data_IF_417057871880
#
_entry.id   IF_417057871880
#
_cell.length_a   1.000
_cell.length_b   1.000
_cell.length_c   1.000
_cell.angle_alpha   90.00
_cell.angle_beta   90.00
_cell.angle_gamma   90.00
#
_symmetry.space_group_name_H-M   'P 1'
#
loop_
_entity.id
_entity.type
_entity.pdbx_description
1 polymer ?
#
# COMPACT_ATOMS: atom_id res chain seq x y z
N UNK A 1 8.36 7.88 -50.22
CA UNK A 1 7.90 7.32 -48.85
C UNK A 1 7.07 7.70 -47.77
N UNK A 2 5.96 7.43 -47.68
CA UNK A 2 4.69 7.73 -46.82
C UNK A 2 3.91 6.93 -46.27
N UNK A 3 4.52 5.51 -45.93
CA UNK A 3 3.62 4.71 -45.42
C UNK A 3 4.22 3.84 -43.94
N UNK A 4 5.30 4.12 -43.41
CA UNK A 4 5.69 4.18 -41.91
C UNK A 4 5.45 4.80 -40.65
N UNK A 5 4.17 5.69 -40.55
CA UNK A 5 4.22 6.00 -38.82
C UNK A 5 2.62 5.89 -38.70
N UNK A 6 2.15 4.80 -39.07
CA UNK A 6 0.99 4.53 -38.17
C UNK A 6 0.45 2.87 -36.93
N UNK A 7 1.69 2.55 -37.26
CA UNK A 7 1.51 1.17 -36.39
C UNK A 7 1.84 1.05 -34.79
N UNK A 8 2.47 2.53 -34.42
CA UNK A 8 3.29 2.36 -32.87
C UNK A 8 2.33 3.30 -32.05
N UNK A 9 0.80 3.50 -32.36
CA UNK A 9 0.05 4.34 -31.50
C UNK A 9 -0.95 3.12 -31.03
N UNK A 10 -1.07 2.26 -31.44
CA UNK A 10 -1.64 1.27 -31.06
C UNK A 10 -1.85 0.08 -29.51
N UNK A 11 -0.53 -0.03 -29.51
CA UNK A 11 -0.12 -0.95 -28.19
C UNK A 11 0.14 -0.46 -26.60
N UNK A 12 -0.13 0.74 -26.67
CA UNK A 12 0.03 1.48 -25.55
C UNK A 12 -1.57 1.58 -24.39
N UNK A 13 -2.63 1.37 -24.95
CA UNK A 13 -4.10 1.92 -24.83
C UNK A 13 -4.61 0.64 -24.19
N UNK A 14 -3.82 -0.76 -23.80
CA UNK A 14 -4.54 -1.85 -23.59
C UNK A 14 -4.07 -1.89 -21.79
N UNK A 15 -2.86 -1.05 -21.28
CA UNK A 15 -3.35 -1.54 -20.09
C UNK A 15 -4.30 -0.64 -19.31
N UNK A 16 -5.18 0.33 -19.74
CA UNK A 16 -6.04 1.34 -18.97
C UNK A 16 -7.50 0.15 -18.71
N UNK A 17 -7.90 -0.55 -18.91
CA UNK A 17 -8.73 -0.85 -19.15
C UNK A 17 -9.69 -2.18 -17.98
N UNK A 18 -8.75 -2.50 -16.82
CA UNK A 18 -8.97 -2.64 -15.64
C UNK A 18 -9.39 -1.96 -14.36
N UNK A 19 -9.42 -0.19 -15.03
CA UNK A 19 -9.86 -0.03 -13.55
C UNK A 19 -11.83 0.13 -13.87
N UNK A 20 -11.92 -0.79 -14.06
CA UNK A 20 -13.63 -0.99 -13.91
C UNK A 20 -13.98 -1.45 -12.34
N UNK A 21 -13.99 -0.38 -11.83
CA UNK A 21 -14.95 -0.19 -10.13
C UNK A 21 -14.68 -0.97 -9.06
N UNK A 22 -12.95 -0.50 -8.99
CA UNK A 22 -12.69 -1.15 -7.29
C UNK A 22 -13.56 0.03 -6.50
N UNK A 23 -14.79 0.24 -5.83
CA UNK A 23 -14.63 0.68 -4.56
C UNK A 23 -13.79 0.63 -3.64
N UNK A 24 -12.45 1.12 -3.86
CA UNK A 24 -10.77 0.76 -3.60
C UNK A 24 -11.60 0.74 -2.03
N UNK A 25 -11.17 -0.64 -1.73
CA UNK A 25 -11.05 -0.87 0.09
C UNK A 25 -10.55 0.15 0.73
N UNK A 26 -11.15 0.73 1.59
CA UNK A 26 -10.80 1.93 2.19
C UNK A 26 -11.07 1.14 3.99
N UNK A 27 -9.26 0.83 4.43
CA UNK A 27 -9.43 1.14 5.70
C UNK A 27 -9.26 2.07 6.87
N UNK A 28 -9.64 2.50 7.70
CA UNK A 28 -9.93 2.66 8.71
C UNK A 28 -9.54 2.54 10.24
N UNK A 29 -8.60 3.27 11.41
CA UNK A 29 -8.38 2.91 12.44
C UNK A 29 -7.08 2.56 12.28
N UNK A 30 -6.61 2.58 13.55
CA UNK A 30 -5.23 2.51 13.91
C UNK A 30 -4.61 0.99 14.16
N UNK A 31 -3.85 0.18 13.64
CA UNK A 31 -3.53 -1.49 13.42
C UNK A 31 -1.86 -1.16 13.86
N UNK A 32 -1.60 -1.83 15.42
CA UNK A 32 -0.62 -2.47 15.95
C UNK A 32 0.15 -3.20 15.79
N UNK A 33 1.20 -3.72 15.35
CA UNK A 33 1.73 -4.71 15.68
C UNK A 33 2.12 -4.74 16.74
N UNK A 34 2.61 -5.90 17.61
CA UNK A 34 2.94 -6.39 18.95
C UNK A 34 4.47 -5.58 19.18
N UNK A 35 4.17 -5.17 20.31
CA UNK A 35 5.53 -4.61 20.47
C UNK A 35 6.36 -5.42 20.97
N UNK A 36 7.81 -5.61 20.29
CA UNK A 36 8.63 -6.44 20.28
C UNK A 36 9.91 -5.64 20.38
N UNK A 37 10.69 -5.69 22.01
CA UNK A 37 12.06 -5.08 22.11
C UNK A 37 11.87 -3.67 22.23
N UNK A 38 11.17 -3.27 22.17
CA UNK A 38 11.05 -1.69 22.56
C UNK A 38 11.21 -1.19 20.66
N UNK A 39 10.78 -2.42 19.63
CA UNK A 39 10.58 -1.63 18.35
C UNK A 39 8.72 -1.90 18.24
N UNK A 40 8.47 -1.07 17.38
CA UNK A 40 6.89 -1.26 16.53
C UNK A 40 6.87 -0.56 15.40
N UNK A 41 5.97 -0.96 14.60
CA UNK A 41 5.28 -0.18 13.55
C UNK A 41 3.54 -0.19 13.73
N UNK A 42 3.25 1.08 13.92
CA UNK A 42 1.59 1.63 13.77
C UNK A 42 1.41 1.81 12.58
N UNK A 43 0.23 1.43 12.23
CA UNK A 43 -0.03 2.64 10.80
C UNK A 43 -2.02 2.78 11.11
N UNK A 44 -2.00 3.90 10.51
CA UNK A 44 -2.95 4.76 10.71
C UNK A 44 -3.49 4.96 9.55
N UNK A 45 -4.88 4.27 9.51
CA UNK A 45 -5.83 4.23 7.70
C UNK A 45 -6.84 5.32 7.80
N UNK A 46 -6.59 6.32 7.08
CA UNK A 46 -8.11 7.26 7.23
C UNK A 46 -8.52 7.64 5.50
N UNK A 47 -9.51 6.88 5.15
CA UNK A 47 -9.84 7.01 3.63
C UNK A 47 -8.53 6.37 2.52
N UNK A 48 -7.71 7.34 2.04
CA UNK A 48 -6.69 7.16 1.23
C UNK A 48 -5.54 7.36 1.50
N UNK A 49 -5.84 7.86 2.59
CA UNK A 49 -4.04 8.38 3.79
C UNK A 49 -3.93 7.37 4.43
N UNK A 50 -2.42 7.21 4.78
CA UNK A 50 -1.96 6.39 5.70
C UNK A 50 -0.68 7.41 6.85
N UNK A 51 -0.57 7.03 7.87
CA UNK A 51 0.86 7.28 8.46
C UNK A 51 0.99 5.90 8.98
N UNK A 52 2.62 5.77 8.89
CA UNK A 52 3.34 5.25 9.31
C UNK A 52 4.05 5.53 10.61
N UNK A 53 3.87 5.28 11.70
CA UNK A 53 5.01 5.38 13.07
C UNK A 53 5.41 4.34 13.32
N UNK A 54 7.14 4.43 12.93
CA UNK A 54 8.10 3.78 13.14
C UNK A 54 8.56 3.36 14.95
N UNK A 55 8.91 3.00 16.15
CA UNK A 55 9.57 3.32 17.04
C UNK A 55 10.47 1.86 16.79
N UNK A 56 11.96 2.60 17.20
CA UNK A 56 13.44 1.84 17.15
C UNK A 56 13.69 2.33 18.69
N UNK A 57 14.71 1.81 19.36
CA UNK A 57 15.01 2.22 20.72
C UNK A 57 14.66 3.15 21.48
N UNK A 58 13.02 3.48 21.00
CA UNK A 58 13.02 4.76 22.12
C UNK A 58 12.94 6.06 21.04
N UNK A 59 13.18 5.67 19.96
CA UNK A 59 13.33 6.83 18.90
C UNK A 59 11.89 6.82 17.72
N UNK A 60 11.29 7.70 17.46
CA UNK A 60 10.04 7.77 16.87
C UNK A 60 10.24 8.57 15.89
N UNK A 61 10.04 7.79 14.74
CA UNK A 61 9.82 8.76 13.26
C UNK A 61 8.76 8.45 12.72
N UNK A 62 7.69 9.41 12.35
CA UNK A 62 6.53 9.39 11.86
C UNK A 62 6.23 9.75 10.07
N UNK A 63 5.30 8.66 9.13
CA UNK A 63 5.80 9.22 7.33
C UNK A 63 4.15 9.42 7.50
N UNK A 64 3.93 10.27 6.75
CA UNK A 64 2.88 10.27 6.15
C UNK A 64 2.80 10.06 4.96
N UNK A 65 1.75 8.94 4.10
CA UNK A 65 2.02 8.93 2.65
C UNK A 65 0.34 8.68 2.35
N UNK A 66 0.17 7.62 1.33
CA UNK A 66 -0.75 6.87 0.67
C UNK A 66 -1.35 5.64 0.28
N UNK A 67 -1.70 5.24 0.14
CA UNK A 67 -1.99 3.91 0.03
C UNK A 67 -3.46 3.39 -0.93
N UNK A 68 -3.31 2.20 -1.19
CA UNK A 68 -3.86 1.58 -2.54
C UNK A 68 -4.40 -0.03 -2.17
N UNK A 69 -5.27 -0.27 -2.11
CA UNK A 69 -5.74 -1.92 -2.23
C UNK A 69 -5.98 -2.56 -3.52
N UNK A 70 -5.47 -3.18 -4.11
CA UNK A 70 -5.64 -3.92 -5.25
C UNK A 70 -5.44 -5.24 -5.46
N UNK A 71 -6.25 -5.93 -6.27
CA UNK A 71 -5.84 -7.59 -6.77
C UNK A 71 -4.84 -7.54 -8.01
N UNK A 72 -3.58 -8.54 -7.40
CA UNK A 72 -2.98 -8.79 -8.81
C UNK A 72 -3.45 -9.53 -10.05
N UNK A 73 -2.79 -9.60 -11.12
CA UNK A 73 -3.50 -10.69 -12.06
C UNK A 73 -3.49 -12.23 -11.99
N UNK A 74 -3.17 -12.61 -10.65
CA UNK A 74 -3.52 -13.71 -10.06
C UNK A 74 -5.05 -13.85 -9.03
N UNK A 75 -5.28 -12.64 -8.87
CA UNK A 75 -6.29 -12.34 -7.79
C UNK A 75 -5.93 -12.30 -6.56
N UNK A 76 -5.08 -12.10 -5.80
CA UNK A 76 -4.32 -11.86 -4.78
C UNK A 76 -4.12 -10.38 -4.13
N UNK A 77 -5.16 -10.21 -3.62
CA UNK A 77 -5.22 -8.58 -2.61
C UNK A 77 -3.61 -8.45 -2.51
N UNK A 78 -3.19 -7.07 -2.88
CA UNK A 78 -1.85 -6.24 -2.67
C UNK A 78 -2.17 -4.82 -1.89
N UNK A 79 -1.49 -4.23 -1.13
CA UNK A 79 -1.59 -2.66 -1.02
C UNK A 79 -0.01 -2.41 -1.27
N UNK A 80 -0.39 -1.66 -1.99
CA UNK A 80 0.52 -0.33 -2.43
C UNK A 80 0.71 0.73 -1.77
N UNK A 81 1.78 1.39 -0.61
CA UNK A 81 1.98 2.66 -0.06
C UNK A 81 2.68 3.84 -0.81
N UNK A 82 2.74 4.69 -0.82
CA UNK A 82 3.58 5.94 -1.60
C UNK A 82 3.70 6.67 -0.38
N UNK A 83 4.90 7.20 -0.19
CA UNK A 83 5.48 8.18 0.78
C UNK A 83 6.63 9.09 -0.11
N UNK A 84 6.67 10.48 0.20
CA UNK A 84 7.29 11.26 -0.23
C UNK A 84 8.72 11.45 0.31
N UNK A 85 8.86 11.24 1.90
CA UNK A 85 10.03 11.22 2.15
C UNK A 85 10.69 9.53 2.06
N UNK A 86 12.10 10.32 1.42
CA UNK A 86 13.09 9.51 1.61
C UNK A 86 13.31 8.44 2.55
N UNK A 87 12.79 8.58 3.90
CA UNK A 87 13.49 7.76 5.09
C UNK A 87 12.76 6.96 5.08
N UNK A 88 11.40 7.64 4.51
CA UNK A 88 10.33 6.22 4.32
C UNK A 88 9.71 5.28 2.92
N UNK A 89 11.35 5.16 2.30
CA UNK A 89 11.29 4.96 0.93
C UNK A 89 11.58 3.03 1.01
N UNK A 90 11.70 2.46 2.43
CA UNK A 90 11.69 0.90 2.44
C UNK A 90 10.46 0.46 2.68
N UNK A 91 9.03 1.57 3.31
CA UNK A 91 7.91 1.02 3.62
C UNK A 91 7.19 1.59 2.17
N UNK A 92 7.48 2.11 1.41
CA UNK A 92 7.20 2.52 -0.13
C UNK A 92 6.88 1.06 -1.32
N UNK A 93 6.21 1.08 -1.98
CA UNK A 93 6.00 -0.03 -2.69
C UNK A 93 4.79 -1.31 -2.84
N UNK A 94 4.65 -2.16 -3.27
CA UNK A 94 3.32 -3.47 -3.29
C UNK A 94 4.02 -4.43 -2.24
N UNK A 95 3.45 -4.81 -1.42
CA UNK A 95 2.90 -6.17 -0.28
C UNK A 95 1.81 -7.02 -0.47
N UNK A 96 2.05 -7.79 -0.18
CA UNK A 96 0.66 -9.02 0.15
C UNK A 96 0.40 -8.41 1.33
N UNK A 97 -1.36 -8.34 1.24
CA UNK A 97 -2.52 -8.03 2.07
C UNK A 97 -3.70 -9.16 2.27
N UNK A 98 -3.79 -8.90 3.49
CA UNK A 98 -4.96 -9.51 3.84
C UNK A 98 -5.54 -8.94 5.28
N UNK A 99 -6.92 -9.03 5.12
CA UNK A 99 -7.91 -8.58 6.39
C UNK A 99 -8.55 -9.71 7.48
N UNK A 100 -8.58 -9.60 8.24
CA UNK A 100 -9.32 -10.17 9.38
C UNK A 100 -10.34 -9.29 10.09
N UNK A 101 -10.97 -10.16 11.11
CA UNK A 101 -11.51 -9.38 11.47
C UNK A 101 -11.73 -7.88 12.52
N UNK A 102 -10.43 -8.09 12.76
CA UNK A 102 -9.92 -7.20 13.72
C UNK A 102 -8.42 -6.94 13.59
N UNK A 103 -7.79 -7.04 12.10
CA UNK A 103 -6.29 -6.82 12.26
C UNK A 103 -6.14 -6.84 10.57
N UNK A 104 -5.21 -6.48 10.57
CA UNK A 104 -4.73 -6.86 8.98
C UNK A 104 -3.13 -7.12 8.60
N UNK A 105 -2.89 -7.98 7.59
CA UNK A 105 -1.67 -8.61 7.33
C UNK A 105 -0.60 -7.97 6.23
N UNK A 106 -0.12 -7.52 6.75
CA UNK A 106 1.10 -6.67 5.19
C UNK A 106 2.05 -7.17 5.37
N UNK A 107 2.76 -7.77 4.27
CA UNK A 107 4.26 -8.30 3.73
C UNK A 107 4.42 -9.31 5.12
N UNK A 108 3.70 -9.77 5.09
CA UNK A 108 3.64 -11.30 5.98
C UNK A 108 3.31 -10.80 7.74
N UNK A 109 3.21 -9.42 8.22
CA UNK A 109 3.42 -9.21 9.41
C UNK A 109 1.69 -8.89 9.82
N UNK A 110 1.32 -9.51 10.76
CA UNK A 110 -0.14 -8.94 11.70
C UNK A 110 0.47 -7.92 12.33
N UNK A 111 -1.02 -6.75 12.23
CA UNK A 111 -1.37 -5.71 12.65
C UNK A 111 -2.40 -5.87 13.23
N UNK A 112 -2.56 -5.53 14.72
CA UNK A 112 -4.15 -6.06 15.34
C UNK A 112 -4.69 -4.32 15.74
N UNK A 113 -5.80 -4.31 15.55
CA UNK A 113 -6.65 -2.47 15.69
C UNK A 113 -6.42 -2.85 17.25
N UNK A 114 -6.16 -1.05 17.35
CA UNK A 114 -6.30 -0.54 18.42
C UNK A 114 -7.88 -0.45 18.86
#
# INVERSE_FOLDING_TARGET
MKTMKRVLALALAVVMVFALVSCSKKLSGTYASGEVLGSGVVYNFKGSDVTITTKVLGFEKVFAGTYEIYEDEKGAEKIKFTFEDSDASKYSGSFSFSEGENSVTIGGVTYNKQ
#
